data_IF_464902999444
#
_entry.id   IF_464902999444
#
_cell.length_a   1.000
_cell.length_b   1.000
_cell.length_c   1.000
_cell.angle_alpha   90.00
_cell.angle_beta   90.00
_cell.angle_gamma   90.00
#
_symmetry.space_group_name_H-M   'P 1'
#
loop_
_entity.id
_entity.type
_entity.pdbx_description
1 polymer ?
#
# COMPACT_ATOMS: atom_id res chain seq x y z
N UNK A 1 -2.79 24.10 11.96
CA UNK A 1 -2.32 22.78 11.08
C UNK A 1 -2.00 23.65 9.35
N UNK A 2 -1.31 22.73 8.76
CA UNK A 2 -1.35 23.16 7.19
C UNK A 2 -2.25 22.18 6.34
N UNK A 3 -2.28 22.31 5.03
CA UNK A 3 -3.06 22.07 4.06
C UNK A 3 -2.41 21.68 3.21
N UNK A 4 -2.70 19.70 2.69
CA UNK A 4 -1.98 18.91 2.10
C UNK A 4 -2.52 18.68 1.28
N UNK A 5 -1.73 18.30 -0.62
CA UNK A 5 -2.78 17.67 -1.30
C UNK A 5 -2.09 16.49 -0.90
N UNK A 6 -2.96 14.97 -1.24
CA UNK A 6 -2.43 13.82 -0.68
C UNK A 6 -2.47 13.12 -2.41
N UNK A 7 -1.94 12.47 -2.59
CA UNK A 7 -1.57 11.50 -3.88
C UNK A 7 -1.39 10.40 -3.50
N UNK A 8 -2.19 9.64 -4.04
CA UNK A 8 -2.03 7.93 -3.44
C UNK A 8 -2.97 6.99 -4.74
N UNK A 9 -2.92 5.96 -4.85
CA UNK A 9 -2.87 4.64 -5.68
C UNK A 9 -1.98 3.84 -5.95
N UNK A 10 -2.61 2.66 -7.36
CA UNK A 10 -1.69 2.01 -7.68
C UNK A 10 -0.76 1.88 -9.06
N UNK A 11 0.32 1.81 -8.54
CA UNK A 11 0.88 2.05 -10.04
C UNK A 11 0.91 1.10 -11.26
N UNK A 12 1.16 0.70 -12.30
CA UNK A 12 1.18 0.48 -13.23
C UNK A 12 -0.44 0.02 -13.78
N UNK A 13 -0.81 -0.47 -14.34
CA UNK A 13 -2.12 -0.89 -14.99
C UNK A 13 -3.23 -0.53 -14.70
N UNK A 14 -3.84 -0.36 -13.33
CA UNK A 14 -4.65 0.29 -12.74
C UNK A 14 -5.19 1.57 -12.91
N UNK A 15 -4.90 2.06 -13.27
CA UNK A 15 -5.04 3.84 -13.98
C UNK A 15 -4.24 4.74 -13.50
N UNK A 16 -3.32 4.26 -12.54
CA UNK A 16 -2.24 4.93 -11.93
C UNK A 16 -2.62 5.67 -10.36
N UNK A 17 -1.75 6.00 -9.66
CA UNK A 17 -1.88 6.96 -8.92
C UNK A 17 -2.49 7.94 -9.22
N UNK A 18 -3.12 9.31 -8.02
CA UNK A 18 -3.50 10.40 -8.58
C UNK A 18 -3.56 10.81 -7.15
N UNK A 19 -4.16 12.40 -7.45
CA UNK A 19 -4.57 13.10 -6.39
C UNK A 19 -6.38 12.92 -5.95
N UNK A 20 -6.81 12.43 -4.14
CA UNK A 20 -7.36 11.92 -3.69
C UNK A 20 -8.14 12.74 -3.02
N UNK A 21 -7.55 13.52 -2.23
CA UNK A 21 -8.23 14.73 -1.30
C UNK A 21 -7.03 15.62 -0.67
N UNK A 22 -7.57 16.66 -0.27
CA UNK A 22 -6.64 17.72 0.88
C UNK A 22 -6.91 17.72 2.08
N UNK A 23 -6.12 17.69 2.91
CA UNK A 23 -6.45 17.62 4.30
C UNK A 23 -5.16 18.20 5.06
N UNK A 24 -6.05 18.39 6.50
CA UNK A 24 -5.10 19.27 7.41
C UNK A 24 -4.17 18.51 8.13
N UNK A 25 -2.68 18.91 8.62
CA UNK A 25 -2.24 17.81 8.79
C UNK A 25 -1.07 18.88 9.59
N UNK A 26 0.11 18.15 10.58
CA UNK A 26 0.66 18.77 11.39
C UNK A 26 1.99 19.49 11.01
N UNK A 27 2.44 18.44 10.21
CA UNK A 27 3.52 18.38 9.00
C UNK A 27 2.86 17.29 8.11
N UNK A 28 4.67 17.30 7.01
CA UNK A 28 4.89 16.60 5.83
C UNK A 28 4.18 14.96 5.85
N UNK A 29 5.07 14.86 7.13
CA UNK A 29 5.37 13.44 7.49
C UNK A 29 3.73 12.63 7.85
N UNK A 30 3.14 13.63 8.79
CA UNK A 30 1.58 13.12 9.18
C UNK A 30 0.54 12.63 8.05
N UNK A 31 0.92 14.32 6.71
CA UNK A 31 -0.07 13.81 5.53
C UNK A 31 0.59 12.64 4.52
N UNK A 32 1.81 11.92 4.20
CA UNK A 32 2.47 11.45 3.99
C UNK A 32 1.84 9.84 4.58
N UNK A 33 1.44 9.95 6.10
CA UNK A 33 0.99 8.55 6.47
C UNK A 33 -0.57 8.51 5.76
N UNK A 34 -0.97 9.78 5.72
CA UNK A 34 -2.32 9.27 5.34
C UNK A 34 -2.57 9.46 3.72
N UNK A 35 -1.44 9.64 3.06
CA UNK A 35 -1.30 9.05 1.92
C UNK A 35 -1.07 7.58 1.73
N UNK A 36 -0.36 7.12 2.57
CA UNK A 36 -0.07 5.82 2.71
C UNK A 36 -1.20 4.50 2.64
N UNK A 37 -1.93 5.39 3.99
CA UNK A 37 -3.46 4.45 4.47
C UNK A 37 -4.46 4.59 2.94
N UNK A 38 -4.58 5.67 2.56
CA UNK A 38 -5.32 5.64 1.26
C UNK A 38 -4.95 4.59 -0.42
N UNK A 39 -3.33 4.54 -0.12
CA UNK A 39 -2.50 3.83 -1.00
C UNK A 39 -3.14 2.54 -0.64
N UNK A 40 -3.20 2.04 0.79
CA UNK A 40 -3.09 0.19 1.14
C UNK A 40 -4.62 0.28 0.59
N UNK A 41 -5.58 1.06 0.97
CA UNK A 41 -6.65 1.14 1.07
C UNK A 41 -7.27 0.71 -0.74
N UNK A 42 -6.83 1.26 -1.65
CA UNK A 42 -7.14 1.43 -2.56
C UNK A 42 -6.60 0.04 -3.12
N UNK A 43 -4.73 -0.95 -2.81
CA UNK A 43 -4.57 -2.18 -3.42
C UNK A 43 -5.44 -3.02 -2.44
N UNK A 44 -6.26 -2.93 -1.43
CA UNK A 44 -7.34 -3.91 -0.71
C UNK A 44 -8.51 -4.00 -1.90
N UNK A 45 -8.63 -2.87 -2.23
CA UNK A 45 -10.05 -2.99 -3.18
C UNK A 45 -10.07 -3.71 -4.59
N UNK A 46 -8.47 -3.93 -4.77
CA UNK A 46 -8.27 -4.89 -5.97
C UNK A 46 -7.59 -6.26 -5.27
N UNK A 47 -7.62 -6.69 -4.37
CA UNK A 47 -7.00 -7.90 -4.12
C UNK A 47 -8.00 -9.08 -4.96
N UNK A 48 -7.29 -9.97 -5.69
CA UNK A 48 -7.77 -11.40 -5.99
C UNK A 48 -7.87 -10.61 -7.52
N UNK A 49 -7.08 -9.52 -7.79
CA UNK A 49 -7.82 -9.80 -9.41
C UNK A 49 -6.05 -8.86 -9.88
N UNK A 50 -5.73 -9.03 -11.28
CA UNK A 50 -5.01 -8.96 -11.53
C UNK A 50 -3.87 -9.09 -11.29
N UNK A 51 -3.51 -9.72 -10.46
CA UNK A 51 -2.09 -10.51 -10.07
C UNK A 51 -1.66 -9.92 -8.32
N UNK A 52 -2.74 -9.33 -8.09
CA UNK A 52 -2.99 -8.32 -6.85
C UNK A 52 -2.78 -9.86 -5.69
N UNK A 53 -1.99 -9.66 -4.91
CA UNK A 53 -2.26 -10.98 -4.01
C UNK A 53 -2.72 -10.67 -2.72
N UNK A 54 -3.80 -11.14 -2.02
CA UNK A 54 -3.93 -10.83 -0.53
C UNK A 54 -3.44 -11.66 0.30
N UNK A 55 -4.10 -11.64 1.44
CA UNK A 55 -2.77 -12.52 2.58
C UNK A 55 -3.10 -13.97 2.22
N UNK A 56 -3.89 -14.99 1.68
CA UNK A 56 -4.53 -15.87 1.51
C UNK A 56 -3.22 -16.62 0.24
N UNK A 57 -3.34 -15.66 -0.39
CA UNK A 57 -2.26 -16.09 -2.14
C UNK A 57 -1.30 -15.80 -1.70
N UNK A 58 -0.39 -14.92 -0.66
CA UNK A 58 0.94 -15.06 -0.53
C UNK A 58 0.95 -16.40 0.61
N UNK A 59 0.25 -16.47 1.59
CA UNK A 59 0.48 -18.01 2.12
C UNK A 59 0.47 -18.89 1.25
N UNK A 60 -0.24 -19.24 0.09
CA UNK A 60 -0.18 -20.19 -1.09
C UNK A 60 0.40 -20.47 -1.76
N UNK A 61 1.23 -18.95 -1.93
CA UNK A 61 2.41 -19.05 -2.88
C UNK A 61 3.93 -19.31 -2.29
N UNK A 62 3.36 -19.14 -0.85
CA UNK A 62 5.05 -19.62 -0.12
C UNK A 62 5.27 -20.96 0.54
N UNK A 63 3.94 -21.50 0.51
CA UNK A 63 3.57 -23.04 0.09
C UNK A 63 4.40 -23.71 -0.85
N UNK A 64 4.12 -23.52 -1.86
CA UNK A 64 4.37 -24.19 -3.31
C UNK A 64 5.67 -23.77 -3.19
N UNK A 65 6.01 -22.34 -3.19
CA UNK A 65 7.58 -22.37 -3.38
C UNK A 65 8.17 -22.33 -2.33
N UNK A 66 8.10 -23.27 -1.06
CA UNK A 66 8.98 -24.32 0.05
C UNK A 66 9.62 -23.28 0.60
N UNK A 67 9.49 -22.04 0.85
CA UNK A 67 9.34 -21.02 1.82
C UNK A 67 8.74 -21.20 3.45
N UNK A 68 7.89 -21.98 3.42
CA UNK A 68 7.55 -22.61 4.45
C UNK A 68 7.07 -23.57 4.82
N UNK A 69 7.48 -24.07 5.99
CA UNK A 69 7.75 -25.59 6.35
C UNK A 69 6.88 -25.96 7.28
N UNK A 70 5.13 -26.17 7.21
CA UNK A 70 4.25 -25.94 7.88
C UNK A 70 4.90 -27.37 9.65
N UNK A 71 5.96 -28.47 9.21
CA UNK A 71 6.39 -29.26 10.05
C UNK A 71 7.52 -28.67 10.73
N UNK A 72 8.26 -27.71 10.32
CA UNK A 72 9.68 -26.73 11.07
C UNK A 72 9.50 -25.31 11.56
N UNK A 73 8.12 -25.02 11.47
CA UNK A 73 7.74 -23.22 11.55
C UNK A 73 6.69 -23.37 12.18
N UNK A 74 6.75 -23.08 13.47
CA UNK A 74 5.01 -22.78 14.77
C UNK A 74 4.36 -21.79 13.40
N UNK A 75 3.15 -21.79 13.96
CA UNK A 75 2.23 -20.93 13.51
C UNK A 75 2.48 -19.50 13.41
N UNK A 76 2.88 -19.09 14.90
CA UNK A 76 3.53 -17.91 15.13
C UNK A 76 4.13 -17.40 13.86
N UNK A 77 5.31 -18.14 13.35
CA UNK A 77 6.62 -17.99 12.55
C UNK A 77 5.62 -17.84 11.01
N UNK A 78 4.75 -18.73 10.89
CA UNK A 78 4.10 -18.73 9.54
C UNK A 78 3.65 -17.36 9.30
N UNK A 79 2.89 -17.02 10.23
CA UNK A 79 1.83 -15.68 10.35
C UNK A 79 2.80 -14.77 9.86
N UNK A 80 3.92 -14.47 10.88
CA UNK A 80 4.85 -13.49 10.69
C UNK A 80 5.60 -13.47 9.26
N UNK A 81 5.85 -14.74 8.91
CA UNK A 81 6.86 -14.48 7.98
C UNK A 81 5.64 -14.23 6.49
N UNK A 82 4.17 -14.22 6.33
CA UNK A 82 3.18 -14.07 5.70
C UNK A 82 2.74 -12.65 5.43
N UNK A 83 2.96 -11.91 6.70
CA UNK A 83 2.27 -10.67 6.87
C UNK A 83 3.49 -9.77 6.07
N UNK A 84 4.59 -10.38 6.29
CA UNK A 84 6.03 -9.41 5.94
C UNK A 84 5.72 -9.69 4.31
N UNK A 85 5.49 -10.54 4.12
CA UNK A 85 5.43 -10.65 2.44
C UNK A 85 4.16 -10.03 1.96
N UNK A 86 2.95 -9.88 2.19
CA UNK A 86 1.84 -9.62 2.23
C UNK A 86 2.00 -7.84 2.31
N UNK A 87 3.09 -7.47 3.13
CA UNK A 87 3.42 -5.76 3.62
C UNK A 87 4.35 -5.38 2.14
N UNK A 88 5.29 -6.41 1.70
CA UNK A 88 6.26 -5.90 0.28
C UNK A 88 5.33 -5.75 -0.82
N UNK A 89 4.17 -7.06 -0.89
CA UNK A 89 3.51 -7.19 -1.97
C UNK A 89 2.73 -5.33 -2.35
N UNK A 90 2.24 -4.82 -0.77
CA UNK A 90 1.25 -3.86 -1.00
C UNK A 90 2.17 -2.52 -1.74
N UNK A 91 3.80 -2.59 -0.95
CA UNK A 91 4.75 -1.54 -1.08
C UNK A 91 4.95 -1.80 -2.29
N UNK A 92 5.20 -3.06 -2.74
CA UNK A 92 5.70 -2.68 -4.17
C UNK A 92 4.95 -2.31 -5.55
N UNK A 93 3.44 -2.62 -5.07
CA UNK A 93 2.20 -1.65 -6.02
C UNK A 93 1.92 -0.39 -6.06
N UNK A 94 2.04 0.07 -4.67
CA UNK A 94 1.27 1.11 -4.14
C UNK A 94 2.28 2.69 -4.82
N UNK A 95 1.61 3.71 -4.70
CA UNK A 95 2.64 4.93 -4.72
C UNK A 95 1.95 5.74 -3.93
N UNK A 96 2.73 7.12 -3.13
CA UNK A 96 1.74 7.90 -2.40
C UNK A 96 2.89 8.91 -1.94
N UNK A 97 2.61 10.16 -2.14
CA UNK A 97 3.04 11.21 -1.28
C UNK A 97 1.95 12.17 -0.80
N UNK A 98 2.42 13.33 -0.31
CA UNK A 98 1.43 14.43 -0.13
C UNK A 98 2.45 15.74 -0.22
N UNK A 99 2.19 16.55 -0.81
CA UNK A 99 2.60 18.07 -1.53
C UNK A 99 2.00 19.30 -0.44
N UNK A 100 2.60 20.30 -0.09
CA UNK A 100 2.00 21.16 1.05
C UNK A 100 1.01 22.14 -0.35
N UNK A 101 -0.39 22.50 0.69
CA UNK A 101 -0.99 23.19 -0.55
C UNK A 101 -0.38 24.64 -0.39
N UNK A 102 -0.03 25.35 -1.32
CA UNK A 102 0.77 26.50 -1.77
C UNK A 102 -0.64 27.30 -2.42
N UNK A 103 -1.48 27.55 -2.65
CA UNK A 103 -2.56 27.57 -3.83
C UNK A 103 -2.48 27.25 -5.28
N UNK A 104 -1.87 25.87 -5.80
CA UNK A 104 -1.43 25.76 -7.11
C UNK A 104 -2.40 24.43 -7.04
N UNK A 105 -2.55 24.40 -8.65
CA UNK A 105 -3.43 23.27 -8.84
C UNK A 105 -2.04 21.60 -8.64
N UNK A 106 -2.74 20.97 -7.79
CA UNK A 106 -2.05 19.45 -7.91
C UNK A 106 -1.64 19.21 -9.61
N UNK A 107 -2.54 19.15 -10.05
CA UNK A 107 -2.17 17.94 -11.46
C UNK A 107 -1.36 18.94 -12.50
N UNK A 108 -1.18 20.35 -11.72
CA UNK A 108 0.04 20.75 -12.37
C UNK A 108 1.44 20.57 -12.31
N UNK A 109 1.66 19.70 -11.01
CA UNK A 109 2.75 19.53 -10.49
C UNK A 109 3.70 18.23 -11.22
#
# INVERSE_FOLDING_TARGET
>A
MEKFHLYAGLSGGFGGAHYNQTIEAEDIDEACKFAYDLAVEEYQSYEGCHGIMNWDDCYEDAIESNFIDKEAMTEKEINEYIDDMYQDQIESWIEYYAIKDEGQDPEDY
#
